data_IF_826739582214
#
_entry.id   IF_826739582214
#
_cell.length_a   1.000
_cell.length_b   1.000
_cell.length_c   1.000
_cell.angle_alpha   90.00
_cell.angle_beta   90.00
_cell.angle_gamma   90.00
#
_symmetry.space_group_name_H-M   'P 1'
#
loop_
_entity.id
_entity.type
_entity.pdbx_description
1 polymer ?
2 non-polymer ?
3 non-polymer ?
4 water ?
#
# COMPACT_ATOMS: atom_id res chain seq x y z
N UNK A 1 -0.05 -18.38 -4.88
CA UNK A 1 0.27 -16.97 -4.49
C UNK A 1 1.67 -16.53 -4.97
N UNK A 2 2.03 -15.27 -4.67
CA UNK A 2 3.42 -14.80 -4.88
C UNK A 2 4.09 -14.23 -3.64
N UNK A 3 3.44 -13.34 -2.91
CA UNK A 3 4.04 -12.77 -1.71
C UNK A 3 3.98 -13.76 -0.54
N UNK A 4 5.07 -13.77 0.23
CA UNK A 4 5.42 -14.82 1.15
C UNK A 4 6.14 -14.12 2.36
N UNK A 5 5.79 -12.85 2.55
CA UNK A 5 6.31 -12.10 3.67
C UNK A 5 5.13 -11.40 4.29
N UNK A 6 4.80 -11.77 5.52
CA UNK A 6 3.71 -11.14 6.24
C UNK A 6 4.21 -10.81 7.61
N UNK A 7 3.49 -9.91 8.27
CA UNK A 7 3.89 -9.55 9.60
C UNK A 7 3.23 -10.47 10.61
N UNK A 8 4.08 -11.03 11.46
CA UNK A 8 3.62 -11.89 12.55
C UNK A 8 3.16 -10.99 13.68
N UNK A 9 2.03 -11.33 14.29
CA UNK A 9 1.57 -10.65 15.51
C UNK A 9 0.96 -9.30 15.23
N UNK A 10 0.47 -9.10 14.01
CA UNK A 10 -0.06 -7.80 13.58
C UNK A 10 -1.25 -7.38 14.41
N UNK A 11 -1.20 -6.16 14.96
CA UNK A 11 -2.40 -5.60 15.56
C UNK A 11 -3.00 -4.54 14.64
N UNK A 12 -4.08 -4.89 13.95
CA UNK A 12 -4.62 -4.02 12.91
C UNK A 12 -5.07 -2.66 13.47
N UNK A 13 -5.55 -2.65 14.71
CA UNK A 13 -6.07 -1.41 15.30
C UNK A 13 -5.01 -0.33 15.35
N UNK A 14 -3.77 -0.79 15.54
CA UNK A 14 -2.58 0.04 15.67
C UNK A 14 -2.06 0.61 14.34
N UNK A 15 -2.65 0.22 13.21
CA UNK A 15 -2.32 0.90 11.92
C UNK A 15 -3.31 2.03 11.57
N UNK A 16 -4.26 2.31 12.46
CA UNK A 16 -5.18 3.38 12.21
C UNK A 16 -4.44 4.73 12.00
N UNK A 17 -5.05 5.60 11.21
CA UNK A 17 -4.55 6.96 11.15
C UNK A 17 -3.91 7.35 9.83
N UNK A 18 -3.05 8.38 9.90
CA UNK A 18 -2.48 9.07 8.72
C UNK A 18 -1.31 8.29 8.13
N UNK A 19 -1.31 8.16 6.81
CA UNK A 19 -0.18 7.57 6.14
C UNK A 19 0.09 8.32 4.84
N UNK A 20 1.31 8.14 4.35
CA UNK A 20 1.82 8.74 3.09
C UNK A 20 2.40 7.59 2.25
N UNK A 21 1.97 7.44 1.00
CA UNK A 21 2.65 6.53 0.05
C UNK A 21 4.00 7.06 -0.43
N UNK A 22 5.05 6.83 0.37
CA UNK A 22 6.39 7.26 0.06
C UNK A 22 6.96 6.59 -1.24
N UNK A 23 6.74 5.28 -1.40
CA UNK A 23 7.24 4.57 -2.60
C UNK A 23 6.26 3.51 -3.01
N UNK A 24 6.27 3.16 -4.32
CA UNK A 24 5.38 2.12 -4.84
C UNK A 24 6.18 1.30 -5.85
N UNK A 25 5.85 0.02 -5.99
CA UNK A 25 6.49 -0.86 -7.02
C UNK A 25 5.46 -1.81 -7.59
N UNK A 26 5.64 -2.27 -8.82
CA UNK A 26 4.62 -3.18 -9.37
C UNK A 26 5.27 -4.16 -10.34
N UNK A 27 4.54 -5.22 -10.68
CA UNK A 27 5.15 -6.33 -11.43
C UNK A 27 5.16 -5.96 -12.91
N UNK A 28 4.32 -5.01 -13.27
CA UNK A 28 4.13 -4.58 -14.65
C UNK A 28 4.16 -3.08 -14.69
N UNK A 29 4.85 -2.52 -15.70
CA UNK A 29 5.00 -1.07 -15.87
C UNK A 29 3.68 -0.34 -15.97
N UNK A 30 2.73 -0.95 -16.67
CA UNK A 30 1.47 -0.32 -16.97
C UNK A 30 0.61 -0.19 -15.71
N UNK A 31 0.98 -0.91 -14.65
CA UNK A 31 0.27 -0.79 -13.35
C UNK A 31 0.51 0.56 -12.64
N UNK A 32 1.67 1.18 -12.91
CA UNK A 32 2.09 2.41 -12.22
C UNK A 32 2.48 3.58 -13.15
N UNK A 33 2.55 3.34 -14.46
CA UNK A 33 3.22 4.31 -15.38
C UNK A 33 2.62 5.74 -15.48
N UNK A 34 1.35 5.88 -15.85
CA UNK A 34 0.72 7.21 -15.86
C UNK A 34 0.02 7.53 -14.56
N UNK A 35 -0.34 8.80 -14.40
CA UNK A 35 -1.09 9.29 -13.24
C UNK A 35 -2.45 8.59 -13.10
N UNK A 36 -2.98 8.05 -14.20
CA UNK A 36 -4.24 7.31 -14.14
C UNK A 36 -4.09 5.77 -14.26
N UNK A 37 -2.85 5.28 -14.20
CA UNK A 37 -2.58 3.84 -14.10
C UNK A 37 -3.41 3.15 -13.00
N UNK A 38 -3.80 1.89 -13.21
CA UNK A 38 -4.77 1.28 -12.28
C UNK A 38 -4.33 1.16 -10.80
N UNK A 39 -3.03 0.96 -10.54
CA UNK A 39 -2.58 0.82 -9.15
C UNK A 39 -1.85 2.03 -8.59
N UNK A 40 -1.88 3.12 -9.36
CA UNK A 40 -1.31 4.37 -8.86
C UNK A 40 -2.31 4.96 -7.85
N UNK A 41 -2.25 4.53 -6.60
CA UNK A 41 -3.19 4.99 -5.58
C UNK A 41 -2.40 5.53 -4.40
N UNK A 42 -2.84 6.66 -3.84
CA UNK A 42 -2.08 7.32 -2.77
C UNK A 42 -2.90 7.21 -1.51
N UNK A 43 -2.32 6.60 -0.49
CA UNK A 43 -3.04 6.30 0.73
C UNK A 43 -3.08 7.55 1.56
N UNK A 44 -4.23 7.78 2.20
CA UNK A 44 -4.48 8.97 2.99
C UNK A 44 -4.66 8.56 4.45
N UNK A 45 -5.45 7.52 4.70
CA UNK A 45 -5.78 7.16 6.07
C UNK A 45 -6.25 5.72 6.17
N UNK A 46 -5.81 5.04 7.22
CA UNK A 46 -6.32 3.70 7.43
C UNK A 46 -7.29 3.72 8.60
N UNK A 47 -8.46 3.14 8.36
CA UNK A 47 -9.50 3.07 9.39
C UNK A 47 -9.98 1.62 9.61
N UNK A 48 -9.30 0.90 10.51
CA UNK A 48 -9.77 -0.45 10.87
C UNK A 48 -11.11 -0.40 11.63
N UNK A 49 -12.05 -1.28 11.27
CA UNK A 49 -13.37 -1.32 11.90
C UNK A 49 -13.28 -2.09 13.23
N UNK A 50 -14.27 -1.90 14.14
CA UNK A 50 -14.25 -2.71 15.39
C UNK A 50 -14.17 -4.23 15.15
N UNK A 51 -14.85 -4.72 14.11
CA UNK A 51 -14.80 -6.14 13.73
C UNK A 51 -13.47 -6.61 13.10
N UNK A 52 -12.52 -5.69 12.86
CA UNK A 52 -11.20 -5.98 12.29
C UNK A 52 -11.04 -5.96 10.78
N UNK A 53 -12.05 -5.47 10.05
CA UNK A 53 -11.92 -5.05 8.66
C UNK A 53 -11.13 -3.72 8.58
N UNK A 54 -10.65 -3.38 7.40
CA UNK A 54 -9.82 -2.20 7.22
C UNK A 54 -10.42 -1.35 6.13
N UNK A 55 -10.94 -0.19 6.52
CA UNK A 55 -11.34 0.81 5.54
C UNK A 55 -10.12 1.62 5.14
N UNK A 56 -10.02 1.88 3.85
CA UNK A 56 -8.93 2.68 3.33
C UNK A 56 -9.51 3.90 2.63
N UNK A 57 -8.99 5.06 2.99
CA UNK A 57 -9.22 6.30 2.27
C UNK A 57 -7.98 6.55 1.40
N UNK A 58 -8.20 6.72 0.11
CA UNK A 58 -7.10 7.05 -0.78
C UNK A 58 -7.50 8.13 -1.80
N UNK A 59 -6.50 8.65 -2.52
CA UNK A 59 -6.70 9.47 -3.69
C UNK A 59 -6.29 8.70 -4.93
N UNK A 60 -7.02 8.93 -6.01
CA UNK A 60 -6.76 8.30 -7.29
C UNK A 60 -7.08 9.27 -8.44
N UNK A 61 -6.17 9.41 -9.39
CA UNK A 61 -6.44 10.22 -10.59
C UNK A 61 -7.36 9.49 -11.56
N UNK A 62 -8.51 10.09 -11.85
CA UNK A 62 -9.49 9.51 -12.77
C UNK A 62 -10.24 10.59 -13.57
N UNK A 63 -10.08 10.54 -14.90
CA UNK A 63 -10.67 11.52 -15.82
C UNK A 63 -10.07 12.91 -15.63
N UNK A 64 -8.75 12.98 -15.72
CA UNK A 64 -8.04 14.25 -15.55
C UNK A 64 -8.20 14.94 -14.21
N UNK A 65 -8.58 14.20 -13.16
CA UNK A 65 -8.65 14.79 -11.80
C UNK A 65 -8.38 13.84 -10.62
N UNK A 66 -7.91 14.43 -9.52
CA UNK A 66 -7.56 13.70 -8.31
C UNK A 66 -8.77 13.44 -7.42
N UNK A 67 -9.35 12.26 -7.56
CA UNK A 67 -10.55 11.89 -6.83
C UNK A 67 -10.27 11.12 -5.54
N UNK A 68 -11.04 11.41 -4.51
CA UNK A 68 -11.03 10.59 -3.30
C UNK A 68 -11.71 9.27 -3.55
N UNK A 69 -11.34 8.28 -2.75
CA UNK A 69 -11.90 6.96 -2.89
C UNK A 69 -11.90 6.38 -1.48
N UNK A 70 -12.93 5.61 -1.16
CA UNK A 70 -13.00 4.91 0.12
C UNK A 70 -13.27 3.44 -0.20
N UNK A 71 -12.40 2.58 0.30
CA UNK A 71 -12.34 1.15 -0.05
C UNK A 71 -12.41 0.32 1.23
N UNK A 72 -13.07 -0.84 1.19
CA UNK A 72 -13.06 -1.77 2.34
C UNK A 72 -12.25 -3.04 2.05
N UNK A 73 -11.27 -3.29 2.92
CA UNK A 73 -10.53 -4.56 2.90
C UNK A 73 -11.05 -5.44 4.05
N UNK A 74 -11.72 -6.51 3.67
CA UNK A 74 -12.31 -7.42 4.65
C UNK A 74 -11.31 -8.41 5.21
N UNK A 75 -11.36 -8.61 6.53
CA UNK A 75 -10.43 -9.49 7.21
C UNK A 75 -10.56 -10.93 6.71
N UNK A 76 -9.48 -11.69 6.86
CA UNK A 76 -9.52 -13.13 6.62
C UNK A 76 -9.10 -13.86 7.90
N UNK A 77 -8.98 -15.18 7.80
CA UNK A 77 -8.49 -15.99 8.93
C UNK A 77 -7.04 -15.72 9.27
N UNK A 78 -6.36 -14.99 8.39
CA UNK A 78 -4.97 -14.61 8.61
C UNK A 78 -4.98 -13.12 8.98
N UNK A 79 -4.47 -12.76 10.20
CA UNK A 79 -4.37 -11.33 10.60
C UNK A 79 -3.72 -10.37 9.58
N UNK A 80 -2.73 -10.83 8.79
CA UNK A 80 -2.00 -9.88 7.93
C UNK A 80 -2.51 -9.84 6.49
N UNK A 81 -3.61 -10.55 6.23
CA UNK A 81 -4.19 -10.69 4.89
C UNK A 81 -5.66 -10.26 4.85
N UNK A 82 -5.98 -9.44 3.86
CA UNK A 82 -7.31 -8.86 3.72
C UNK A 82 -7.75 -9.05 2.30
N UNK A 83 -9.04 -8.88 2.06
CA UNK A 83 -9.61 -9.11 0.77
C UNK A 83 -10.49 -7.91 0.37
N UNK A 84 -10.16 -7.29 -0.75
CA UNK A 84 -11.06 -6.35 -1.44
C UNK A 84 -11.91 -7.14 -2.45
N UNK A 85 -13.21 -6.91 -2.50
CA UNK A 85 -14.06 -7.56 -3.53
C UNK A 85 -14.10 -6.86 -4.92
N UNK A 86 -13.92 -7.67 -5.97
CA UNK A 86 -14.03 -7.21 -7.37
C UNK A 86 -14.46 -8.37 -8.28
N UNK A 87 -14.55 -8.09 -9.59
CA UNK A 87 -14.70 -9.15 -10.61
C UNK A 87 -13.66 -10.28 -10.40
N UNK A 88 -12.61 -9.95 -9.66
CA UNK A 88 -11.53 -10.87 -9.33
C UNK A 88 -11.08 -10.68 -7.89
N UNK A 89 -10.83 -11.80 -7.22
CA UNK A 89 -10.36 -11.81 -5.83
C UNK A 89 -9.04 -11.07 -5.73
N UNK A 90 -9.01 -9.95 -4.99
CA UNK A 90 -7.77 -9.19 -4.82
C UNK A 90 -7.32 -9.03 -3.36
N UNK A 91 -6.11 -9.50 -3.09
CA UNK A 91 -5.60 -9.79 -1.76
C UNK A 91 -4.62 -8.71 -1.28
N UNK A 92 -4.89 -8.15 -0.12
CA UNK A 92 -3.96 -7.23 0.52
C UNK A 92 -3.17 -7.91 1.63
N UNK A 93 -1.85 -7.81 1.60
CA UNK A 93 -1.01 -8.39 2.65
C UNK A 93 -0.19 -7.33 3.32
N UNK A 94 -0.23 -7.28 4.66
CA UNK A 94 0.72 -6.47 5.41
C UNK A 94 2.05 -7.22 5.64
N UNK A 95 3.16 -6.67 5.14
CA UNK A 95 4.45 -7.35 5.17
C UNK A 95 5.17 -7.08 6.47
N UNK A 96 5.14 -5.81 6.88
CA UNK A 96 5.94 -5.38 7.99
C UNK A 96 5.41 -4.00 8.38
N UNK A 97 5.37 -3.75 9.69
CA UNK A 97 5.09 -2.41 10.22
C UNK A 97 5.62 -2.30 11.62
N UNK A 98 5.94 -1.05 11.99
CA UNK A 98 6.24 -0.72 13.36
C UNK A 98 5.19 0.23 13.94
N UNK A 99 4.10 0.44 13.20
CA UNK A 99 2.98 1.25 13.67
C UNK A 99 3.25 2.76 13.73
N UNK A 100 4.40 3.12 14.29
CA UNK A 100 4.71 4.53 14.55
C UNK A 100 5.39 5.27 13.39
N UNK A 101 6.05 4.53 12.48
CA UNK A 101 6.86 5.16 11.42
C UNK A 101 6.53 4.64 10.02
N UNK A 102 6.51 3.30 9.86
CA UNK A 102 6.38 2.74 8.53
C UNK A 102 5.48 1.52 8.44
N UNK A 103 4.96 1.26 7.24
CA UNK A 103 4.21 0.05 7.01
C UNK A 103 4.43 -0.33 5.55
N UNK A 104 4.78 -1.61 5.31
CA UNK A 104 4.86 -2.17 3.93
C UNK A 104 3.72 -3.13 3.64
N UNK A 105 3.06 -2.93 2.51
CA UNK A 105 2.00 -3.80 2.06
C UNK A 105 2.12 -4.08 0.59
N UNK A 106 1.50 -5.18 0.17
CA UNK A 106 1.41 -5.53 -1.22
C UNK A 106 -0.04 -5.84 -1.53
N UNK A 107 -0.47 -5.61 -2.77
CA UNK A 107 -1.75 -6.11 -3.21
C UNK A 107 -1.50 -7.00 -4.41
N UNK A 108 -2.21 -8.12 -4.47
CA UNK A 108 -1.99 -9.03 -5.60
C UNK A 108 -3.27 -9.70 -6.05
N UNK A 109 -3.38 -9.99 -7.35
CA UNK A 109 -4.59 -10.68 -7.85
C UNK A 109 -4.50 -12.21 -7.87
N UNK A 114 -0.28 -15.56 -15.39
CA UNK A 114 0.68 -14.64 -14.78
C UNK A 114 0.00 -13.76 -13.70
N UNK A 115 0.40 -13.93 -12.44
CA UNK A 115 -0.20 -13.12 -11.37
C UNK A 115 0.47 -11.75 -11.19
N UNK A 116 -0.34 -10.71 -10.98
CA UNK A 116 0.16 -9.33 -10.90
C UNK A 116 0.08 -8.74 -9.48
N UNK A 117 0.79 -7.63 -9.27
CA UNK A 117 1.26 -7.33 -7.93
C UNK A 117 1.76 -5.90 -7.82
N UNK A 118 1.34 -5.21 -6.76
CA UNK A 118 1.90 -3.89 -6.42
C UNK A 118 2.10 -3.78 -4.91
N UNK A 119 3.16 -3.08 -4.51
CA UNK A 119 3.52 -2.92 -3.11
C UNK A 119 3.85 -1.45 -2.84
N UNK A 120 3.66 -1.00 -1.59
CA UNK A 120 4.03 0.37 -1.27
C UNK A 120 4.73 0.36 0.03
N UNK A 121 5.52 1.41 0.23
CA UNK A 121 6.13 1.75 1.51
C UNK A 121 5.36 2.98 2.03
N UNK A 122 4.58 2.77 3.09
CA UNK A 122 3.79 3.83 3.73
C UNK A 122 4.58 4.35 4.89
N UNK A 123 4.50 5.66 5.12
CA UNK A 123 5.20 6.29 6.27
C UNK A 123 4.24 7.29 6.95
N UNK A 124 4.50 7.60 8.22
CA UNK A 124 3.51 8.43 8.97
C UNK A 124 3.61 9.92 8.66
N UNK A 125 4.79 10.32 8.18
CA UNK A 125 5.11 11.76 8.00
C UNK A 125 5.63 12.03 6.59
N UNK A 126 5.49 13.29 6.09
CA UNK A 126 6.01 13.69 4.76
C UNK A 126 7.53 13.85 4.76
N UNK A 127 8.21 12.74 5.06
CA UNK A 127 9.65 12.69 5.23
C UNK A 127 10.18 11.46 4.50
N UNK A 128 11.36 11.59 3.91
CA UNK A 128 12.04 10.47 3.29
C UNK A 128 12.71 9.62 4.38
N UNK A 129 12.13 8.46 4.62
CA UNK A 129 12.67 7.56 5.63
C UNK A 129 13.55 6.51 4.92
N UNK A 130 14.87 6.73 4.94
CA UNK A 130 15.85 5.84 4.29
C UNK A 130 15.76 4.42 4.83
N UNK A 131 15.50 4.32 6.13
CA UNK A 131 15.41 3.05 6.85
C UNK A 131 14.19 2.23 6.41
N UNK A 132 13.02 2.86 6.34
CA UNK A 132 11.82 2.23 5.79
C UNK A 132 12.02 1.83 4.33
N UNK A 133 12.70 2.68 3.55
CA UNK A 133 12.97 2.37 2.14
C UNK A 133 13.90 1.18 1.97
N UNK A 134 14.86 1.03 2.88
CA UNK A 134 15.75 -0.14 2.93
C UNK A 134 14.95 -1.43 3.02
N UNK A 135 14.13 -1.52 4.08
CA UNK A 135 13.21 -2.61 4.33
C UNK A 135 12.26 -2.90 3.16
N UNK A 136 11.78 -1.85 2.48
CA UNK A 136 10.97 -1.99 1.29
C UNK A 136 11.76 -2.66 0.15
N UNK A 137 12.97 -2.18 -0.09
CA UNK A 137 13.77 -2.78 -1.16
C UNK A 137 14.19 -4.21 -0.81
N UNK A 138 14.46 -4.49 0.45
CA UNK A 138 14.77 -5.87 0.84
C UNK A 138 13.56 -6.80 0.57
N UNK A 139 12.37 -6.35 0.95
CA UNK A 139 11.15 -7.13 0.78
C UNK A 139 10.89 -7.36 -0.69
N UNK A 140 11.30 -6.41 -1.54
CA UNK A 140 10.98 -6.43 -2.95
C UNK A 140 11.97 -7.32 -3.70
N UNK A 141 13.10 -7.62 -3.10
CA UNK A 141 14.03 -8.47 -3.82
C UNK A 141 13.45 -9.89 -4.01
N UNK A 142 12.56 -10.32 -3.11
CA UNK A 142 11.77 -11.55 -3.29
C UNK A 142 10.77 -11.52 -4.45
N UNK A 143 10.64 -10.39 -5.15
CA UNK A 143 9.46 -10.23 -6.03
C UNK A 143 9.79 -9.81 -7.45
N UNK A 144 8.93 -10.17 -8.44
CA UNK A 144 9.22 -9.81 -9.83
C UNK A 144 8.79 -8.38 -10.19
N UNK A 145 9.36 -7.35 -9.56
CA UNK A 145 8.96 -5.96 -9.85
C UNK A 145 9.62 -5.43 -11.11
N UNK A 146 8.92 -4.56 -11.86
CA UNK A 146 9.46 -3.97 -13.11
C UNK A 146 9.29 -2.44 -13.16
N UNK A 147 8.63 -1.87 -12.14
CA UNK A 147 8.58 -0.39 -12.03
C UNK A 147 8.63 -0.03 -10.54
N UNK A 148 9.35 1.03 -10.20
CA UNK A 148 9.40 1.50 -8.80
C UNK A 148 9.37 3.01 -8.87
N UNK A 149 8.54 3.61 -8.03
CA UNK A 149 8.44 5.07 -7.99
C UNK A 149 8.66 5.53 -6.53
N UNK A 150 9.22 6.73 -6.35
CA UNK A 150 9.30 7.29 -4.99
C UNK A 150 9.02 8.80 -5.05
N UNK A 151 8.53 9.32 -3.93
CA UNK A 151 8.06 10.70 -3.91
C UNK A 151 8.84 11.53 -2.91
N UNK A 152 8.92 12.83 -3.19
CA UNK A 152 9.70 13.72 -2.33
C UNK A 152 8.70 14.39 -1.37
N UNK A 153 9.20 15.03 -0.30
CA UNK A 153 8.30 15.60 0.69
C UNK A 153 7.33 16.66 0.16
N UNK A 154 7.70 17.34 -0.94
CA UNK A 154 6.85 18.41 -1.47
C UNK A 154 5.63 17.76 -2.10
N UNK A 155 5.90 16.75 -2.93
CA UNK A 155 4.86 15.98 -3.57
C UNK A 155 3.98 15.26 -2.59
N UNK A 156 4.56 14.82 -1.48
CA UNK A 156 3.84 14.04 -0.49
C UNK A 156 2.75 14.90 0.18
N UNK A 157 2.91 16.21 0.08
CA UNK A 157 1.93 17.14 0.67
C UNK A 157 0.90 17.68 -0.29
N UNK A 158 0.94 17.21 -1.53
CA UNK A 158 -0.02 17.58 -2.55
C UNK A 158 -0.95 16.45 -2.79
N UNK A 159 -2.19 16.79 -3.12
CA UNK A 159 -3.13 15.79 -3.53
C UNK A 159 -2.58 15.10 -4.77
N UNK A 160 -2.73 13.76 -4.83
CA UNK A 160 -2.20 12.90 -5.90
C UNK A 160 -0.71 13.10 -6.24
N UNK A 161 0.01 13.62 -5.26
CA UNK A 161 1.48 13.71 -5.31
C UNK A 161 1.95 14.51 -6.50
N UNK A 162 1.20 15.59 -6.75
CA UNK A 162 1.48 16.48 -7.84
C UNK A 162 2.79 17.21 -7.61
X LIG B 1 -9.55 1.24 -7.28
X LIG B 1 -10.51 0.69 -6.69
X LIG B 1 -9.59 1.58 -8.48
X LIG B 1 -8.30 1.50 -6.46
X LIG B 1 -7.13 0.63 -6.94
X LIG B 1 -6.88 -0.57 -6.04
X LIG B 1 -7.22 -0.27 -4.58
X LIG B 1 -6.22 -0.95 -3.65
X LIG B 1 -5.99 -0.13 -2.38
X LIG B 1 -5.48 -1.04 -1.28
X LIG B 1 -4.50 -0.33 -0.35
X LIG B 1 -4.31 -1.17 0.90
X LIG B 1 -3.46 -0.48 1.97
X LIG B 1 -3.48 -1.39 3.16
X LIG B 1 -2.23 -1.29 3.99
X LIG B 1 -2.42 -2.10 5.25
X LIG C 1 8.57 -8.75 8.53
X LIG C 1 7.96 -9.30 7.38
X LIG C 1 7.67 -8.99 9.73
X LIG C 1 7.84 -8.03 10.77
X LIG C 1 7.99 -10.39 10.26
X LIG C 1 6.95 -10.73 11.12
#
# INVERSE_FOLDING_TARGET
LIVTQTMKGLDIQKVAGTWYSLAMAASDISLLDAQSAPLRVYVEELKPTPEGDLEILLQKWENGECAQKKIIAEKTKIPAVFKIDALNENKVLVLDTDYKKYLLFCMENSAEPEQSLACQCLVRTPEVDDEALEKFDKALKALPMHIRLSFNPTQLEEQCHI
MYR C1 O1 O2 C2 C3 C4 C5 C6 C7 C8 C9 C10 C11 C12 C13 C14
GOL C1 O1 C2 O2 C3 O3
#
